data_IF_790475936181
#
_entry.id   IF_790475936181
#
_cell.length_a   1.000
_cell.length_b   1.000
_cell.length_c   1.000
_cell.angle_alpha   90.00
_cell.angle_beta   90.00
_cell.angle_gamma   90.00
#
_symmetry.space_group_name_H-M   'P 1'
#
loop_
_entity.id
_entity.type
_entity.pdbx_description
1 polymer ?
#
# COMPACT_ATOMS: atom_id res chain seq x y z
N UNK A 1 -8.99 -1.71 3.29
CA UNK A 1 -9.89 -1.58 1.67
C UNK A 1 -10.00 -0.57 1.36
N UNK A 2 -10.74 0.65 2.21
CA UNK A 2 -10.73 1.84 2.38
C UNK A 2 -9.83 2.75 1.54
N UNK A 3 -8.95 2.84 2.30
CA UNK A 3 -7.89 3.66 1.77
C UNK A 3 -7.36 3.31 0.45
N UNK A 4 -7.14 2.17 0.43
CA UNK A 4 -6.54 1.53 -1.48
C UNK A 4 -7.95 1.74 -2.11
N UNK A 5 -9.02 2.15 -1.74
CA UNK A 5 -10.02 2.29 -2.99
C UNK A 5 -10.19 4.32 -3.04
N UNK A 6 -10.10 5.06 -1.92
CA UNK A 6 -9.58 6.13 -2.22
C UNK A 6 -8.77 6.50 -2.84
N UNK A 7 -7.35 5.80 -2.90
CA UNK A 7 -5.97 6.10 -3.69
C UNK A 7 -6.66 5.99 -4.98
N UNK A 8 -7.27 4.66 -5.72
CA UNK A 8 -7.72 4.26 -6.74
C UNK A 8 -8.74 5.49 -7.45
N UNK A 9 -9.67 6.07 -6.75
CA UNK A 9 -10.50 7.04 -7.04
C UNK A 9 -10.01 8.50 -7.10
N UNK A 10 -9.03 8.55 -6.62
CA UNK A 10 -8.26 9.72 -6.32
C UNK A 10 -7.02 9.42 -7.74
N UNK A 11 -6.68 8.96 -7.85
CA UNK A 11 -5.89 8.96 -9.04
C UNK A 11 -6.54 8.80 -10.25
N UNK A 12 -8.03 8.13 -10.72
CA UNK A 12 -8.73 8.56 -11.48
C UNK A 12 -9.53 9.81 -11.97
N UNK A 13 -9.22 10.82 -10.94
CA UNK A 13 -9.65 11.94 -10.64
C UNK A 13 -8.63 12.77 -11.09
N UNK A 14 -7.08 12.35 -11.08
CA UNK A 14 -6.33 13.15 -11.54
C UNK A 14 -5.83 12.92 -12.72
N UNK A 15 -6.01 11.83 -13.02
CA UNK A 15 -5.86 11.14 -14.62
C UNK A 15 -7.06 11.82 -15.58
N UNK A 16 -8.35 12.18 -15.11
CA UNK A 16 -9.09 12.95 -15.82
C UNK A 16 -8.84 14.55 -16.30
N UNK A 17 -8.45 14.76 -14.89
CA UNK A 17 -7.93 15.95 -14.93
C UNK A 17 -6.84 16.33 -15.66
N UNK A 18 -5.73 15.75 -15.62
CA UNK A 18 -4.90 15.67 -17.04
C UNK A 18 -5.20 15.82 -18.13
N UNK A 19 -6.49 14.82 -18.60
CA UNK A 19 -7.21 14.46 -19.67
C UNK A 19 -7.88 15.45 -20.46
N UNK A 20 -8.46 16.53 -19.57
CA UNK A 20 -9.34 17.35 -19.67
C UNK A 20 -7.71 18.20 -19.71
N UNK A 21 -7.11 18.98 -18.96
CA UNK A 21 -6.07 19.64 -19.27
C UNK A 21 -5.15 19.81 -20.82
N UNK A 22 -5.09 18.35 -21.29
CA UNK A 22 -4.42 17.81 -22.47
C UNK A 22 -5.43 18.44 -23.49
N UNK A 23 -7.12 18.04 -23.81
CA UNK A 23 -7.65 18.45 -24.41
C UNK A 23 -7.55 20.06 -24.24
N UNK A 24 -7.95 20.63 -23.51
CA UNK A 24 -7.61 22.28 -23.64
C UNK A 24 -6.62 22.70 -24.57
N UNK A 25 -5.76 22.42 -24.09
CA UNK A 25 -4.48 22.46 -24.60
C UNK A 25 -3.91 22.12 -25.86
N UNK A 26 -4.82 21.04 -26.31
CA UNK A 26 -4.40 20.63 -27.88
C UNK A 26 -5.46 21.74 -28.57
N UNK A 27 -6.63 21.94 -28.08
CA UNK A 27 -7.48 22.83 -28.87
C UNK A 27 -7.28 24.49 -28.94
N UNK A 28 -6.38 25.12 -28.09
CA UNK A 28 -5.51 26.18 -27.84
C UNK A 28 -4.44 26.06 -28.89
N UNK A 29 -3.74 25.67 -28.92
CA UNK A 29 -2.74 25.01 -30.26
C UNK A 29 -3.53 25.42 -31.12
N UNK A 30 -4.24 24.50 -31.19
CA UNK A 30 -5.42 24.31 -33.11
C UNK A 30 -5.75 25.30 -33.25
N UNK A 31 -6.09 26.38 -32.12
CA UNK A 31 -6.46 27.96 -32.49
C UNK A 31 -5.58 28.51 -32.67
N UNK A 32 -4.24 28.69 -32.85
CA UNK A 32 -2.98 29.49 -32.31
C UNK A 32 -3.36 30.35 -31.52
N UNK A 33 -3.31 30.07 -30.43
CA UNK A 33 -3.73 31.11 -28.81
C UNK A 33 -2.71 30.35 -27.54
N UNK A 34 -1.40 30.17 -27.75
CA UNK A 34 -0.70 29.30 -27.19
C UNK A 34 -0.96 30.04 -25.67
N UNK A 35 -1.18 31.11 -25.59
CA UNK A 35 -0.77 32.45 -24.54
C UNK A 35 -1.82 32.09 -23.42
N UNK A 36 -3.75 31.25 -23.60
CA UNK A 36 -4.67 31.49 -22.74
C UNK A 36 -4.04 30.61 -21.89
N UNK A 37 -4.78 31.32 -20.36
CA UNK A 37 -3.98 30.31 -18.83
C UNK A 37 -5.77 28.90 -19.19
N UNK A 38 -5.34 28.11 -18.18
CA UNK A 38 -6.20 27.36 -18.21
C UNK A 38 -7.36 27.71 -16.90
N UNK A 39 -8.43 27.12 -17.62
CA UNK A 39 -9.29 27.06 -16.63
C UNK A 39 -9.57 26.58 -15.42
N UNK A 40 -9.48 27.64 -14.42
CA UNK A 40 -10.14 27.28 -13.09
C UNK A 40 -10.39 26.24 -12.37
N UNK A 41 -11.22 25.28 -13.02
CA UNK A 41 -12.34 24.42 -12.70
C UNK A 41 -10.96 22.87 -12.91
N UNK A 42 -10.55 23.22 -14.14
CA UNK A 42 -8.68 21.41 -14.08
C UNK A 42 -8.08 22.21 -13.08
N UNK A 43 -7.77 23.54 -12.73
CA UNK A 43 -7.44 23.78 -11.54
C UNK A 43 -7.08 23.36 -10.43
N UNK A 44 -8.73 23.77 -9.68
CA UNK A 44 -9.55 23.24 -8.32
C UNK A 44 -9.63 21.45 -8.91
N UNK A 45 -9.47 20.95 -9.66
CA UNK A 45 -9.80 19.14 -10.00
C UNK A 45 -8.59 18.99 -9.79
N UNK A 46 -7.75 18.82 -10.37
CA UNK A 46 -6.17 18.59 -10.05
C UNK A 46 -5.07 18.60 -8.97
N UNK A 47 -5.70 20.08 -8.17
CA UNK A 47 -5.72 20.24 -6.85
C UNK A 47 -6.59 19.42 -5.84
N UNK A 48 -7.50 19.53 -6.17
CA UNK A 48 -8.58 18.58 -5.00
C UNK A 48 -7.68 17.57 -4.87
N UNK A 49 -7.79 16.62 -6.15
CA UNK A 49 -7.73 14.82 -6.65
C UNK A 49 -6.41 14.66 -5.92
N UNK A 50 -5.03 16.45 -6.25
CA UNK A 50 -3.85 15.84 -4.94
C UNK A 50 -4.18 15.85 -3.72
N UNK A 51 -5.03 16.68 -3.21
CA UNK A 51 -5.17 17.24 -1.67
C UNK A 51 -5.76 15.62 -1.10
N UNK A 52 -6.95 15.02 -2.04
CA UNK A 52 -7.02 13.87 -1.53
C UNK A 52 -6.17 12.85 -1.43
N UNK A 53 -5.50 12.32 -2.75
CA UNK A 53 -4.29 11.67 -2.87
C UNK A 53 -3.21 11.29 -1.93
N UNK A 54 -2.85 12.53 -1.12
CA UNK A 54 -2.09 12.30 -0.35
C UNK A 54 -2.03 11.68 1.25
N UNK A 55 -3.22 11.75 1.69
CA UNK A 55 -3.76 11.13 2.58
C UNK A 55 -4.18 9.84 2.69
N UNK A 56 -4.98 9.83 1.34
CA UNK A 56 -4.93 7.81 1.21
C UNK A 56 -4.43 7.40 0.94
N UNK A 57 -3.15 7.86 0.17
CA UNK A 57 -1.58 7.38 -0.35
C UNK A 57 -1.13 6.73 1.25
N UNK A 58 -1.15 7.78 2.38
CA UNK A 58 -0.22 7.90 3.64
C UNK A 58 -1.22 6.53 4.40
N UNK A 59 -2.80 6.73 4.90
CA UNK A 59 -3.64 5.47 5.17
C UNK A 59 -3.70 4.17 4.41
N UNK A 60 -3.20 4.31 3.22
CA UNK A 60 -3.43 2.86 2.74
C UNK A 60 -1.41 1.76 2.92
N UNK A 61 -0.74 2.67 3.62
CA UNK A 61 0.26 2.00 3.85
C UNK A 61 0.17 1.22 5.43
N UNK A 62 0.74 0.01 5.19
CA UNK A 62 0.12 -0.90 6.46
C UNK A 62 1.46 -0.07 8.07
N UNK A 63 1.06 -0.34 9.16
CA UNK A 63 1.86 0.30 10.17
C UNK A 63 3.08 -0.44 10.51
N UNK A 64 3.99 0.57 10.41
CA UNK A 64 5.47 0.48 11.01
C UNK A 64 5.72 -0.87 11.98
N UNK A 65 6.90 -1.56 11.09
CA UNK A 65 7.11 -2.73 12.14
C UNK A 65 7.88 -1.73 13.22
N UNK A 66 7.85 -2.69 14.51
CA UNK A 66 8.81 -2.71 15.74
C UNK A 66 10.34 -3.12 15.69
N UNK A 67 10.91 -2.28 15.52
CA UNK A 67 12.25 -2.58 15.35
C UNK A 67 12.73 -3.00 16.82
N UNK A 68 12.29 -2.90 17.23
CA UNK A 68 13.02 -3.02 18.90
C UNK A 68 12.97 -4.37 19.63
N UNK A 69 14.01 -4.94 19.75
CA UNK A 69 14.38 -6.36 20.10
C UNK A 69 13.64 -6.53 21.34
N UNK A 70 12.77 -5.45 22.57
CA UNK A 70 12.04 -6.09 22.96
C UNK A 70 10.62 -6.22 22.87
N UNK A 71 10.35 -5.22 21.93
CA UNK A 71 9.05 -5.87 21.02
C UNK A 71 9.08 -6.98 20.19
N UNK A 72 10.20 -7.47 19.58
CA UNK A 72 10.29 -8.76 19.20
C UNK A 72 10.23 -9.67 19.93
N UNK A 73 10.82 -9.96 21.47
CA UNK A 73 10.51 -10.78 21.95
C UNK A 73 9.17 -11.03 23.07
N UNK A 74 8.53 -9.84 22.74
CA UNK A 74 7.06 -9.92 23.67
C UNK A 74 6.12 -10.80 22.53
N UNK A 75 6.71 -10.84 21.40
CA UNK A 75 5.33 -11.27 20.50
C UNK A 75 6.04 -13.10 20.29
N UNK A 76 6.90 -13.55 20.94
CA UNK A 76 7.33 -14.85 21.19
C UNK A 76 7.32 -15.71 22.22
N UNK A 77 6.72 -16.64 22.14
CA UNK A 77 6.27 -17.65 23.30
C UNK A 77 7.46 -18.69 23.87
N UNK A 78 7.62 -19.03 24.51
CA UNK A 78 8.60 -19.72 25.89
C UNK A 78 8.85 -21.21 24.67
N UNK A 79 7.62 -21.68 24.31
CA UNK A 79 7.70 -23.16 23.42
C UNK A 79 8.34 -22.70 22.05
N UNK A 80 8.12 -21.52 21.24
CA UNK A 80 8.95 -21.16 20.35
C UNK A 80 10.16 -20.71 20.56
N UNK A 81 11.00 -20.62 21.68
CA UNK A 81 11.91 -20.36 21.65
C UNK A 81 12.58 -21.66 22.18
N UNK A 82 11.96 -22.57 22.52
CA UNK A 82 12.43 -23.72 22.95
C UNK A 82 12.97 -24.80 21.94
N UNK A 83 12.79 -24.10 20.78
CA UNK A 83 13.06 -25.32 19.69
C UNK A 83 14.27 -25.30 19.85
N UNK A 84 14.99 -26.53 20.57
CA UNK A 84 16.25 -26.83 20.30
C UNK A 84 16.19 -27.69 19.49
N UNK A 85 16.04 -27.41 18.43
CA UNK A 85 16.27 -28.46 16.58
C UNK A 85 17.07 -29.11 16.56
N UNK A 86 18.10 -27.95 16.95
CA UNK A 86 20.06 -28.75 16.58
C UNK A 86 20.31 -29.87 17.49
N UNK A 87 19.33 -29.95 18.84
CA UNK A 87 19.33 -31.04 19.70
C UNK A 87 18.45 -31.94 20.26
N UNK A 88 17.22 -31.86 18.73
CA UNK A 88 16.17 -32.96 19.30
C UNK A 88 16.52 -34.20 18.82
N UNK A 89 15.75 -34.90 19.95
CA UNK A 89 16.27 -36.55 20.23
C UNK A 89 14.54 -36.86 19.61
N UNK A 90 14.73 -37.62 18.98
CA UNK A 90 13.27 -38.55 18.61
C UNK A 90 13.17 -39.34 19.91
N UNK A 91 11.93 -38.93 20.81
CA UNK A 91 11.22 -39.95 21.65
C UNK A 91 11.18 -41.13 21.44
N UNK A 92 11.34 -42.14 22.28
CA UNK A 92 10.65 -43.75 21.46
C UNK A 92 9.53 -43.72 21.60
N UNK A 93 8.39 -42.80 22.79
CA UNK A 93 7.48 -42.66 22.51
C UNK A 93 6.59 -42.13 21.46
N UNK A 94 7.19 -41.08 20.58
CA UNK A 94 6.86 -40.41 19.65
C UNK A 94 6.49 -41.47 18.37
N UNK A 95 8.09 -41.98 18.35
CA UNK A 95 7.77 -43.41 17.26
C UNK A 95 6.82 -44.16 17.40
N UNK A 96 6.69 -44.74 18.24
CA UNK A 96 5.30 -45.70 19.27
C UNK A 96 4.05 -45.09 18.63
N UNK A 97 3.82 -44.18 18.58
CA UNK A 97 2.11 -43.51 18.43
C UNK A 97 2.31 -42.80 17.18
N UNK A 98 3.26 -41.74 16.73
CA UNK A 98 2.81 -41.62 14.97
C UNK A 98 4.28 -42.29 13.65
N UNK A 99 4.64 -43.29 14.50
CA UNK A 99 5.53 -43.93 13.12
C UNK A 99 4.96 -44.77 12.28
N UNK A 100 4.54 -44.16 11.47
CA UNK A 100 3.80 -45.14 10.35
C UNK A 100 4.49 -46.24 9.95
N UNK A 101 3.89 -47.74 10.02
CA UNK A 101 4.28 -48.43 9.63
C UNK A 101 4.21 -48.65 8.01
N UNK A 102 4.48 -48.27 7.13
CA UNK A 102 4.38 -48.77 6.27
C UNK A 102 5.36 -50.06 5.82
#
# INVERSE_FOLDING_TARGET
MLAKALVVLASIALLHAAFSAYEYLSALKALGQPGASLPNSIIAETLVSLAIFIPAIALAYPALEDVTYRGELTKRTPDDMDARMGFMRLSARGAALFGDRS
#
